data_IF_221061826229
#
_entry.id   IF_221061826229
#
_cell.length_a   1.000
_cell.length_b   1.000
_cell.length_c   1.000
_cell.angle_alpha   90.00
_cell.angle_beta   90.00
_cell.angle_gamma   90.00
#
_symmetry.space_group_name_H-M   'P 1'
#
loop_
_entity.id
_entity.type
_entity.pdbx_description
1 polymer ?
#
# COMPACT_ATOMS: atom_id res chain seq x y z
N UNK A 1 -9.41 20.22 -15.01
CA UNK A 1 -8.33 18.95 -13.52
C UNK A 1 -7.81 17.68 -14.34
N UNK A 2 -8.08 17.11 -15.02
CA UNK A 2 -7.58 15.80 -15.16
C UNK A 2 -6.56 16.95 -16.68
N UNK A 3 -5.43 16.63 -16.92
CA UNK A 3 -4.35 17.01 -17.83
C UNK A 3 -3.18 16.62 -17.96
N UNK A 4 -2.25 16.50 -19.16
CA UNK A 4 -0.84 16.45 -19.18
C UNK A 4 0.32 17.04 -18.20
N UNK A 5 1.26 16.53 -17.75
CA UNK A 5 2.46 17.16 -17.29
C UNK A 5 3.28 16.28 -17.82
N UNK A 6 4.95 17.16 -17.51
CA UNK A 6 6.23 16.40 -17.67
C UNK A 6 6.56 16.12 -16.18
N UNK A 7 6.79 14.71 -15.64
CA UNK A 7 7.19 14.53 -14.22
C UNK A 7 8.48 13.48 -14.47
N UNK A 8 9.12 14.36 -13.24
CA UNK A 8 10.61 13.77 -13.25
C UNK A 8 11.57 12.87 -14.87
N UNK A 9 11.50 14.19 -15.43
CA UNK A 9 11.96 14.29 -16.89
C UNK A 9 11.24 12.71 -17.50
N UNK A 10 10.13 12.32 -17.27
CA UNK A 10 9.19 11.39 -18.13
C UNK A 10 8.47 12.29 -19.55
N UNK A 11 8.33 11.67 -20.24
CA UNK A 11 7.59 12.06 -21.66
C UNK A 11 5.70 12.29 -20.22
N UNK A 12 4.82 13.44 -20.93
CA UNK A 12 3.84 13.43 -20.29
C UNK A 12 2.83 12.97 -20.28
N UNK A 13 2.54 12.68 -18.97
CA UNK A 13 1.43 11.49 -18.61
C UNK A 13 0.61 12.37 -17.79
N UNK A 14 -0.53 11.75 -17.77
CA UNK A 14 -1.98 12.17 -17.29
C UNK A 14 -1.65 12.53 -15.74
N UNK A 15 -2.24 13.41 -14.85
CA UNK A 15 -2.57 14.38 -13.90
C UNK A 15 -3.53 14.70 -13.23
N UNK A 16 -4.29 14.41 -12.08
CA UNK A 16 -5.28 15.21 -11.38
C UNK A 16 -4.91 16.33 -10.60
N UNK A 17 -5.36 17.67 -10.94
CA UNK A 17 -5.55 18.81 -10.59
C UNK A 17 -7.15 19.27 -9.35
N UNK A 18 -7.64 18.09 -9.01
CA UNK A 18 -8.70 18.75 -8.53
C UNK A 18 -9.02 18.95 -7.08
N UNK A 19 -9.29 20.06 -6.72
CA UNK A 19 -9.10 20.63 -5.32
C UNK A 19 -8.88 19.84 -4.41
N UNK A 20 -10.05 18.88 -4.22
CA UNK A 20 -9.82 18.30 -3.00
C UNK A 20 -8.81 17.50 -3.17
N UNK A 21 -9.19 16.50 -4.18
CA UNK A 21 -7.30 15.64 -4.17
C UNK A 21 -6.16 16.49 -3.66
N UNK A 22 -5.92 17.89 -4.46
CA UNK A 22 -5.15 18.36 -4.24
C UNK A 22 -4.58 18.96 -2.70
N UNK A 23 -5.85 19.57 -1.97
CA UNK A 23 -5.88 19.28 -0.87
C UNK A 23 -5.78 17.97 0.25
N UNK A 24 -6.12 16.98 -0.13
CA UNK A 24 -5.67 15.97 0.88
C UNK A 24 -4.39 15.35 0.15
N UNK A 25 -3.92 15.65 -1.04
CA UNK A 25 -2.83 14.87 -1.52
C UNK A 25 -1.94 15.70 -0.32
N UNK A 26 -1.99 16.93 -0.31
CA UNK A 26 -0.57 18.12 0.22
C UNK A 26 -0.29 17.45 1.56
N UNK A 27 -1.86 17.20 2.38
CA UNK A 27 -1.89 16.93 3.83
C UNK A 27 -1.32 15.50 3.79
N UNK A 28 -1.81 13.69 2.95
CA UNK A 28 -1.02 12.81 3.39
C UNK A 28 0.99 13.17 3.06
N UNK A 29 1.07 13.34 2.10
CA UNK A 29 2.62 13.45 1.29
C UNK A 29 3.43 14.70 2.21
N UNK A 30 2.55 15.66 3.01
CA UNK A 30 3.59 16.39 3.49
C UNK A 30 4.12 17.90 2.18
N UNK A 31 3.29 18.19 1.43
CA UNK A 31 4.30 19.04 -0.07
C UNK A 31 3.05 19.69 0.20
N UNK A 32 3.25 20.94 0.64
CA UNK A 32 2.51 22.43 0.56
C UNK A 32 2.24 22.53 -0.75
N UNK A 33 3.25 22.64 -1.58
CA UNK A 33 3.52 23.31 -2.64
C UNK A 33 2.62 22.32 -4.32
N UNK A 34 2.77 21.04 -3.95
CA UNK A 34 2.03 20.14 -5.14
C UNK A 34 0.83 20.66 -5.67
N UNK A 35 0.76 20.71 -6.78
CA UNK A 35 -0.29 20.73 -8.05
C UNK A 35 -1.08 20.13 -8.43
N UNK A 36 -0.26 18.87 -7.94
CA UNK A 36 -1.51 18.43 -9.05
C UNK A 36 -1.25 16.48 -8.75
N UNK A 37 -2.06 15.81 -8.96
CA UNK A 37 -1.60 13.95 -8.53
C UNK A 37 -1.50 12.77 -9.61
N UNK A 38 -0.32 12.33 -9.65
CA UNK A 38 0.06 11.26 -10.87
C UNK A 38 -0.85 10.53 -11.24
N UNK A 39 -1.93 10.45 -12.39
CA UNK A 39 -2.06 8.95 -12.57
C UNK A 39 -1.31 7.97 -13.40
N UNK A 40 -1.88 6.76 -13.59
CA UNK A 40 -0.83 5.90 -13.53
C UNK A 40 -0.55 5.91 -15.52
N UNK A 41 0.72 5.65 -15.67
CA UNK A 41 0.69 6.26 -17.22
C UNK A 41 1.42 5.34 -17.89
N UNK A 42 1.23 3.53 -17.01
CA UNK A 42 1.63 2.26 -18.14
C UNK A 42 0.02 1.81 -17.90
N UNK A 43 0.50 -0.21 -18.68
CA UNK A 43 -0.79 -0.76 -18.41
C UNK A 43 -2.04 -0.84 -19.62
N UNK A 44 -1.64 0.41 -20.26
CA UNK A 44 -3.13 0.14 -21.38
C UNK A 44 -4.06 1.35 -21.13
N UNK A 45 -5.20 0.69 -21.89
CA UNK A 45 -6.62 1.81 -21.84
C UNK A 45 -6.80 1.32 -20.42
N UNK A 46 -7.02 -0.08 -20.05
CA UNK A 46 -7.13 -0.24 -18.56
C UNK A 46 -6.93 0.06 -17.18
N UNK A 47 -5.69 1.10 -17.65
CA UNK A 47 -4.80 1.96 -16.32
C UNK A 47 -4.49 2.60 -16.47
N UNK A 48 -4.09 3.18 -17.83
CA UNK A 48 -4.11 4.80 -17.82
C UNK A 48 -4.86 5.68 -17.73
N UNK A 49 -4.62 6.53 -16.92
CA UNK A 49 -5.79 7.73 -16.80
C UNK A 49 -6.74 7.68 -15.68
N UNK A 50 -6.78 5.97 -15.06
CA UNK A 50 -7.84 5.54 -14.21
C UNK A 50 -7.60 5.36 -13.00
N UNK A 51 -6.40 4.68 -12.32
CA UNK A 51 -5.76 4.61 -11.04
C UNK A 51 -4.56 5.44 -11.05
N UNK A 52 -4.25 5.58 -9.74
CA UNK A 52 -3.13 6.55 -8.97
C UNK A 52 -2.04 5.78 -9.58
N UNK A 53 -0.86 6.67 -9.83
CA UNK A 53 0.38 6.27 -10.00
C UNK A 53 1.29 5.24 -9.10
N UNK A 54 1.32 3.92 -8.93
CA UNK A 54 1.60 3.10 -7.83
C UNK A 54 2.75 3.04 -6.98
N UNK A 55 3.72 4.23 -7.84
CA UNK A 55 4.77 4.54 -7.59
C UNK A 55 4.41 5.36 -5.98
N UNK A 56 3.19 6.36 -6.06
CA UNK A 56 2.74 7.65 -5.25
C UNK A 56 1.79 7.03 -3.97
N UNK A 57 0.77 5.94 -4.44
CA UNK A 57 0.77 5.27 -3.81
C UNK A 57 -0.50 3.67 -3.86
N UNK A 58 1.07 3.46 -3.95
CA UNK A 58 1.32 1.52 -3.72
C UNK A 58 -0.04 0.73 -3.43
N UNK A 59 -0.46 1.64 -1.96
CA UNK A 59 -1.23 0.42 -0.77
C UNK A 59 -2.75 1.33 -1.25
N UNK A 60 -2.81 2.09 -1.86
CA UNK A 60 -4.41 2.88 -2.23
C UNK A 60 -4.66 1.86 -3.07
N UNK A 61 -6.68 2.02 -2.57
CA UNK A 61 -7.25 0.69 -3.30
C UNK A 61 -7.65 1.32 -4.48
N UNK A 62 -7.49 2.47 -5.39
CA UNK A 62 -7.45 2.88 -6.98
C UNK A 62 -5.67 3.03 -7.03
N UNK A 63 -4.85 1.67 -6.45
CA UNK A 63 -3.18 1.83 -7.03
C UNK A 63 -3.90 0.95 -8.60
N UNK A 64 -2.68 0.82 -9.78
CA UNK A 64 -2.77 0.27 -10.32
C UNK A 64 -2.56 -1.34 -10.65
N UNK A 65 -2.42 -2.19 -9.81
CA UNK A 65 -1.87 -3.31 -9.02
C UNK A 65 -2.67 -3.39 -7.53
N UNK A 66 -2.98 -4.27 -7.41
CA UNK A 66 -3.71 -4.99 -6.32
C UNK A 66 -2.76 -4.85 -4.98
N UNK A 67 -2.64 -4.30 -3.88
CA UNK A 67 -2.26 -4.29 -2.77
C UNK A 67 -2.98 -4.60 -1.63
N UNK A 68 -2.75 -3.50 -0.59
CA UNK A 68 -3.31 -3.84 0.79
C UNK A 68 -4.52 -3.00 0.51
N UNK A 69 -4.72 -2.27 -0.60
CA UNK A 69 -6.06 -1.78 -1.37
C UNK A 69 -6.80 -0.58 -0.28
N UNK A 70 -5.72 -0.17 0.67
CA UNK A 70 -7.17 0.90 1.73
C UNK A 70 -7.63 1.95 0.79
N UNK A 71 -8.69 2.33 1.52
CA UNK A 71 -9.66 2.94 1.00
C UNK A 71 -9.05 4.61 1.81
N UNK A 72 -8.24 5.28 1.30
CA UNK A 72 -7.51 6.52 1.81
C UNK A 72 -8.63 7.66 0.94
N UNK A 73 -8.19 8.88 1.96
CA UNK A 73 -8.91 10.37 1.84
C UNK A 73 -8.37 10.69 0.21
N UNK A 74 -7.42 10.05 -0.16
CA UNK A 74 -6.86 10.80 -1.64
C UNK A 74 -7.92 10.20 -2.57
N UNK A 75 -8.32 8.92 -2.57
CA UNK A 75 -9.45 8.23 -3.44
C UNK A 75 -10.76 8.94 -3.36
N UNK A 76 -11.71 8.86 -1.58
CA UNK A 76 -12.51 9.85 -1.33
C UNK A 76 -12.65 11.11 -2.34
N UNK A 77 -11.36 12.06 -1.95
CA UNK A 77 -11.62 13.17 -2.56
C UNK A 77 -11.71 13.27 -4.14
N UNK A 78 -11.27 11.94 -4.52
CA UNK A 78 -11.20 12.00 -6.43
C UNK A 78 -12.77 11.66 -6.22
N UNK A 79 -13.30 11.10 -5.77
CA UNK A 79 -15.29 10.18 -5.78
C UNK A 79 -15.74 11.96 -5.14
N UNK A 80 -15.37 13.08 -4.70
CA UNK A 80 -16.23 13.93 -4.15
C UNK A 80 -15.76 14.80 -5.05
N UNK A 81 -14.80 15.32 -5.88
CA UNK A 81 -14.94 16.13 -6.48
C UNK A 81 -15.22 15.89 -8.23
N UNK A 82 -15.47 14.41 -8.14
CA UNK A 82 -16.35 14.37 -9.49
C UNK A 82 -18.06 15.14 -9.27
N UNK A 83 -18.40 15.27 -8.40
CA UNK A 83 -19.63 16.07 -7.74
C UNK A 83 -20.77 15.02 -7.59
N UNK A 84 -21.01 13.73 -7.88
CA UNK A 84 -21.53 12.86 -7.22
C UNK A 84 -21.76 12.14 -6.14
N UNK A 85 -20.70 12.36 -5.35
CA UNK A 85 -20.61 12.01 -3.80
C UNK A 85 -20.06 13.11 -2.68
N UNK A 86 -20.93 13.13 -1.78
CA UNK A 86 -20.02 13.69 -0.69
C UNK A 86 -18.59 12.52 0.28
N UNK A 87 -17.57 13.10 0.85
CA UNK A 87 -16.63 12.31 1.12
C UNK A 87 -16.69 12.58 2.30
N UNK A 88 -16.39 11.34 3.13
CA UNK A 88 -16.44 10.49 4.67
C UNK A 88 -15.44 10.68 4.99
N UNK A 89 -14.42 11.49 5.21
CA UNK A 89 -13.24 11.22 5.65
C UNK A 89 -13.14 10.59 6.89
N UNK A 90 -14.02 10.80 7.97
CA UNK A 90 -13.42 10.48 9.16
C UNK A 90 -13.15 8.78 8.98
N UNK A 91 -13.66 8.26 8.10
CA UNK A 91 -13.62 6.43 7.94
C UNK A 91 -12.59 6.35 6.90
N UNK A 92 -11.69 7.46 6.43
CA UNK A 92 -10.34 7.29 5.75
C UNK A 92 -9.40 6.44 6.52
N UNK A 93 -8.68 5.70 5.62
CA UNK A 93 -7.88 4.50 5.86
C UNK A 93 -6.33 5.58 5.59
N UNK A 94 -5.59 5.35 6.62
CA UNK A 94 -4.47 5.67 6.53
C UNK A 94 -2.78 4.33 5.89
N UNK A 95 -2.68 5.24 5.27
CA UNK A 95 -1.95 4.30 4.12
C UNK A 95 -0.28 5.35 4.71
N UNK A 96 0.46 4.21 5.15
CA UNK A 96 2.06 4.92 5.08
C UNK A 96 2.69 5.35 4.20
N UNK A 97 2.44 4.34 3.09
CA UNK A 97 3.02 4.56 1.76
C UNK A 97 3.21 6.15 1.60
N UNK A 98 4.13 7.17 0.97
CA UNK A 98 4.12 8.11 0.82
C UNK A 98 4.12 9.43 1.99
N UNK A 99 3.52 9.08 3.32
CA UNK A 99 3.09 9.56 3.95
C UNK A 99 4.07 10.48 4.56
N UNK A 100 3.67 11.85 4.54
CA UNK A 100 5.02 13.06 5.34
C UNK A 100 6.28 12.76 4.23
N UNK A 101 6.23 11.82 3.09
CA UNK A 101 7.10 11.89 2.28
C UNK A 101 8.27 13.62 1.74
N UNK A 102 7.17 14.31 1.49
CA UNK A 102 7.71 15.86 1.17
C UNK A 102 7.33 15.59 -0.27
N UNK A 103 8.36 17.08 -0.82
CA UNK A 103 7.91 17.20 -2.85
C UNK A 103 8.99 16.49 -3.10
N UNK A 104 10.04 16.23 -2.45
CA UNK A 104 11.45 15.41 -2.90
C UNK A 104 10.68 14.16 -3.70
N UNK A 105 9.72 13.12 -3.37
CA UNK A 105 8.73 12.19 -3.90
C UNK A 105 8.02 12.84 -5.35
N UNK A 106 7.87 13.77 -5.63
CA UNK A 106 7.18 14.46 -6.71
C UNK A 106 7.78 15.01 -7.40
N UNK A 107 9.24 15.64 -6.85
CA UNK A 107 10.11 16.33 -7.99
C UNK A 107 11.12 16.02 -8.08
N UNK A 108 11.63 14.85 -7.13
CA UNK A 108 12.78 14.05 -7.65
C UNK A 108 12.53 12.34 -8.12
N UNK A 109 13.93 11.87 -8.60
CA UNK A 109 13.82 10.66 -9.09
C UNK A 109 13.99 9.77 -7.37
N UNK A 110 13.63 8.49 -7.44
CA UNK A 110 13.41 7.86 -6.17
C UNK A 110 14.84 7.61 -5.29
N UNK A 111 15.66 7.13 -6.39
CA UNK A 111 16.87 7.10 -6.12
C UNK A 111 18.04 7.57 -6.92
N UNK A 112 18.62 8.52 -6.84
CA UNK A 112 19.96 9.22 -7.42
C UNK A 112 21.14 8.94 -7.37
N UNK A 113 21.93 8.46 -7.99
CA UNK A 113 23.48 7.54 -8.42
C UNK A 113 23.72 6.66 -7.20
N UNK A 114 22.75 5.93 -6.93
CA UNK A 114 22.54 4.65 -6.07
C UNK A 114 21.85 5.26 -4.79
N UNK A 115 21.79 6.46 -4.18
CA UNK A 115 21.29 6.98 -2.94
C UNK A 115 19.34 7.38 -2.72
N UNK A 116 18.62 6.39 -2.14
CA UNK A 116 17.51 6.63 -1.88
C UNK A 116 17.37 8.13 -1.48
N UNK A 117 16.22 8.80 -1.99
CA UNK A 117 15.53 10.30 -2.13
C UNK A 117 14.45 10.25 -1.34
N UNK A 118 14.24 9.12 -0.62
CA UNK A 118 13.20 9.00 0.35
C UNK A 118 13.54 7.55 0.76
N UNK A 119 14.00 7.41 1.87
CA UNK A 119 14.27 6.26 2.40
C UNK A 119 13.76 4.82 2.79
N UNK A 120 12.47 5.31 3.65
CA UNK A 120 11.25 5.11 3.93
C UNK A 120 10.67 4.15 3.38
N UNK A 121 10.77 4.89 1.72
CA UNK A 121 9.80 4.06 0.68
C UNK A 121 10.86 3.49 -0.27
N UNK A 122 11.98 4.04 -0.89
CA UNK A 122 12.93 3.07 -1.91
C UNK A 122 13.82 3.16 -1.06
N UNK A 123 14.05 1.32 -1.08
CA UNK A 123 15.42 1.00 -0.95
C UNK A 123 16.36 1.55 -2.40
N UNK A 124 17.77 1.81 -1.53
CA UNK A 124 19.01 1.58 -2.60
C UNK A 124 20.01 0.17 -2.89
N UNK A 125 20.03 -0.87 -1.79
CA UNK A 125 20.88 -1.43 -2.17
C UNK A 125 20.24 -2.81 -1.80
N UNK A 126 20.61 -4.12 -2.37
CA UNK A 126 20.24 -5.57 -2.78
C UNK A 126 20.35 -6.33 -1.41
N UNK A 127 19.17 -6.95 -1.09
CA UNK A 127 18.78 -7.38 0.01
C UNK A 127 18.54 -9.05 -0.07
N UNK A 128 20.04 -10.18 -0.21
CA UNK A 128 19.95 -11.41 -0.45
C UNK A 128 19.89 -12.46 0.74
N UNK A 129 19.96 -11.85 1.41
CA UNK A 129 20.01 -12.80 2.95
C UNK A 129 18.89 -12.72 3.73
N UNK A 130 18.20 -13.41 4.46
CA UNK A 130 16.70 -13.62 4.40
C UNK A 130 16.34 -12.78 6.09
N UNK A 131 17.94 -13.02 6.73
CA UNK A 131 18.01 -12.52 7.75
C UNK A 131 18.21 -11.05 8.05
N UNK A 132 17.95 -10.55 6.73
CA UNK A 132 18.58 -9.21 6.90
C UNK A 132 16.99 -8.55 5.62
N UNK A 133 16.57 -9.36 5.54
CA UNK A 133 15.18 -8.76 5.39
C UNK A 133 14.41 -7.46 6.05
N UNK A 134 13.73 -6.90 5.50
CA UNK A 134 12.66 -5.56 5.97
C UNK A 134 11.78 -5.52 6.23
N UNK A 135 10.76 -4.91 7.03
CA UNK A 135 9.28 -4.73 6.97
C UNK A 135 9.06 -4.03 5.73
N UNK A 136 7.75 -4.49 5.08
CA UNK A 136 6.97 -3.84 4.27
C UNK A 136 6.75 -2.70 4.60
N UNK A 137 6.37 -1.71 3.79
CA UNK A 137 5.96 -0.33 4.39
C UNK A 137 4.39 -0.65 4.90
N UNK A 138 3.49 -1.35 4.69
CA UNK A 138 2.10 -1.68 5.18
C UNK A 138 2.08 -2.59 6.43
N UNK A 139 3.36 -3.25 6.79
CA UNK A 139 4.10 -4.33 7.96
C UNK A 139 3.07 -5.09 8.26
N UNK A 140 2.35 -5.73 6.58
CA UNK A 140 2.41 -6.93 6.47
C UNK A 140 3.02 -8.24 6.40
N UNK A 141 4.32 -8.16 6.00
CA UNK A 141 5.21 -9.06 5.92
C UNK A 141 6.60 -8.27 6.03
N UNK A 142 7.51 -9.66 5.17
CA UNK A 142 9.16 -9.23 5.55
C UNK A 142 9.69 -9.66 4.18
N UNK A 143 10.69 -8.71 3.72
CA UNK A 143 10.79 -8.68 2.22
C UNK A 143 12.45 -8.19 1.81
N UNK A 144 12.75 -8.43 0.64
CA UNK A 144 13.65 -7.66 0.04
C UNK A 144 13.74 -6.55 -0.93
N UNK A 145 14.76 -6.24 -0.75
CA UNK A 145 14.70 -5.21 -1.69
C UNK A 145 15.44 -5.46 -2.96
N UNK A 146 14.88 -5.78 -3.94
CA UNK A 146 14.66 -6.92 -5.56
C UNK A 146 15.52 -5.45 -6.48
N UNK A 147 16.64 -5.39 -6.71
CA UNK A 147 17.34 -4.30 -8.01
C UNK A 147 17.50 -5.73 -8.55
N UNK A 148 17.46 -5.60 -10.46
CA UNK A 148 17.91 -5.96 -11.28
C UNK A 148 18.52 -5.11 -12.78
N UNK A 149 19.08 -6.20 -13.40
CA UNK A 149 19.81 -5.72 -14.47
C UNK A 149 18.80 -5.95 -16.10
N UNK A 150 18.47 -4.85 -16.74
CA UNK A 150 18.13 -4.62 -18.02
C UNK A 150 18.62 -4.48 -19.21
N UNK A 151 18.61 -5.22 -20.28
CA UNK A 151 18.92 -4.63 -21.46
C UNK A 151 19.68 -3.31 -22.27
N UNK A 152 18.34 -2.25 -21.70
CA UNK A 152 18.52 -0.84 -21.69
C UNK A 152 17.29 -0.24 -20.65
N UNK A 153 17.85 0.84 -19.65
CA UNK A 153 16.23 1.73 -19.46
C UNK A 153 16.22 2.98 -19.90
N UNK A 154 15.14 3.46 -19.97
CA UNK A 154 15.41 5.25 -20.57
C UNK A 154 15.78 5.78 -19.39
N UNK A 155 16.59 6.74 -19.52
CA UNK A 155 17.45 7.81 -19.29
C UNK A 155 16.70 8.23 -18.06
N UNK A 156 15.24 8.24 -17.82
CA UNK A 156 14.53 8.75 -17.00
C UNK A 156 13.96 7.85 -15.89
N UNK A 157 14.78 6.53 -15.71
CA UNK A 157 14.44 5.25 -14.91
C UNK A 157 16.24 5.05 -14.53
N UNK A 158 16.92 5.53 -14.86
CA UNK A 158 18.80 5.09 -14.61
C UNK A 158 18.90 5.80 -13.28
N UNK A 159 19.06 5.35 -12.08
CA UNK A 159 18.87 5.70 -10.79
C UNK A 159 20.38 5.06 -10.11
N UNK A 160 20.82 4.04 -10.71
CA UNK A 160 22.06 4.01 -10.07
C UNK A 160 23.06 4.19 -11.14
N UNK A 161 24.68 4.44 -10.77
CA UNK A 161 25.70 4.74 -11.24
C UNK A 161 25.78 3.59 -12.84
N UNK A 162 25.23 2.04 -12.69
CA UNK A 162 25.32 1.28 -13.44
C UNK A 162 24.12 1.49 -14.06
N UNK A 163 23.94 1.90 -15.48
CA UNK A 163 22.56 2.65 -16.13
C UNK A 163 21.48 1.25 -16.70
N UNK A 164 21.88 0.15 -16.47
CA UNK A 164 21.12 -1.56 -16.66
C UNK A 164 20.27 -1.52 -15.69
N UNK A 165 20.99 -0.77 -14.58
CA UNK A 165 20.32 -1.45 -13.21
C UNK A 165 19.16 -0.44 -12.55
N UNK A 166 17.75 -1.21 -11.87
CA UNK A 166 16.91 -0.79 -11.46
C UNK A 166 16.08 -1.51 -10.95
N UNK A 167 14.88 -0.86 -10.36
CA UNK A 167 14.09 -1.93 -9.02
C UNK A 167 13.38 -2.83 -10.14
N UNK A 168 12.57 -4.20 -9.71
CA UNK A 168 12.35 -4.74 -10.60
C UNK A 168 10.63 -5.10 -11.47
N UNK A 169 10.03 -3.36 -10.86
CA UNK A 169 8.68 -3.57 -11.04
C UNK A 169 8.70 -2.04 -11.67
N UNK A 170 7.79 -2.05 -13.11
CA UNK A 170 7.48 -0.94 -14.07
C UNK A 170 6.77 -0.17 -13.68
N UNK A 171 5.65 -0.82 -12.55
CA UNK A 171 4.64 0.12 -11.96
C UNK A 171 5.59 1.13 -10.74
N UNK A 172 6.34 0.90 -10.47
CA UNK A 172 6.51 1.68 -9.42
C UNK A 172 7.60 2.55 -10.22
N UNK A 173 7.51 2.89 -11.50
CA UNK A 173 8.97 3.32 -12.53
C UNK A 173 10.25 2.85 -12.09
N UNK A 174 10.58 1.26 -12.24
CA UNK A 174 11.42 1.02 -11.34
C UNK A 174 12.20 1.06 -10.36
N UNK A 175 11.34 1.84 -9.52
CA UNK A 175 11.95 2.19 -8.41
C UNK A 175 12.00 1.32 -7.85
N UNK A 176 13.54 0.64 -6.55
CA UNK A 176 13.16 -0.39 -5.92
C UNK A 176 12.41 -0.19 -4.65
N UNK A 177 11.93 -1.29 -3.72
CA UNK A 177 11.31 -0.68 -2.36
C UNK A 177 10.92 -2.45 -2.30
N UNK A 178 10.95 -2.28 -0.26
CA UNK A 178 10.48 -4.03 0.35
C UNK A 178 9.30 -4.24 -0.54
N UNK A 179 9.49 -5.30 -1.15
CA UNK A 179 8.32 -6.54 -1.20
C UNK A 179 8.49 -8.14 -0.59
N UNK A 180 7.57 -8.46 -0.34
CA UNK A 180 7.19 -9.80 0.74
C UNK A 180 7.06 -10.43 -0.18
N UNK A 181 7.16 -11.38 0.06
CA UNK A 181 6.62 -12.74 -0.46
C UNK A 181 5.64 -13.50 -0.27
N UNK A 182 4.84 -14.30 -0.79
CA UNK A 182 3.65 -14.89 0.03
C UNK A 182 4.10 -16.08 0.96
N UNK A 183 5.29 -16.46 0.95
CA UNK A 183 5.96 -17.10 2.07
C UNK A 183 6.65 -16.40 3.35
N UNK A 184 6.56 -15.02 3.04
CA UNK A 184 7.38 -14.10 3.70
C UNK A 184 6.19 -13.46 4.51
N UNK A 185 4.49 -13.40 4.46
CA UNK A 185 3.79 -12.87 4.75
C UNK A 185 3.50 -13.02 6.61
N UNK A 186 3.19 -11.97 7.16
CA UNK A 186 2.68 -12.14 8.67
C UNK A 186 1.38 -12.94 8.80
N UNK A 187 0.91 -12.84 7.82
CA UNK A 187 -0.25 -13.87 8.40
C UNK A 187 -0.30 -15.37 7.85
N UNK A 188 0.46 -15.48 7.57
CA UNK A 188 0.90 -17.44 6.98
C UNK A 188 2.51 -17.39 6.42
N UNK A 189 3.77 -17.14 6.96
CA UNK A 189 4.75 -17.07 6.49
C UNK A 189 5.31 -18.19 7.10
N UNK A 190 6.85 -18.51 6.42
CA UNK A 190 7.15 -19.88 6.70
C UNK A 190 7.77 -19.81 7.60
N UNK A 191 7.60 -20.91 8.58
CA UNK A 191 8.12 -20.91 9.85
C UNK A 191 9.38 -21.48 9.80
N UNK A 192 10.10 -21.42 8.74
CA UNK A 192 11.69 -22.37 8.65
C UNK A 192 12.60 -21.58 8.44
N UNK A 193 11.83 -19.99 8.09
CA UNK A 193 12.71 -19.16 7.29
C UNK A 193 12.25 -18.16 8.38
N UNK A 194 10.89 -17.32 9.10
CA UNK A 194 10.92 -16.38 9.31
C UNK A 194 11.36 -16.64 11.10
N UNK A 195 12.51 -17.36 11.35
CA UNK A 195 12.83 -17.27 12.91
C UNK A 195 12.17 -15.98 13.99
N UNK A 196 12.24 -15.97 14.91
CA UNK A 196 11.14 -15.71 16.32
C UNK A 196 9.99 -14.97 15.58
N UNK A 197 9.26 -15.45 14.49
CA UNK A 197 7.93 -15.17 13.72
C UNK A 197 6.68 -15.54 14.42
N UNK A 198 6.14 -14.99 14.90
CA UNK A 198 4.30 -15.12 14.96
C UNK A 198 3.59 -14.96 13.69
N UNK A 199 2.48 -15.95 13.79
CA UNK A 199 1.24 -15.86 12.40
C UNK A 199 0.21 -16.04 12.82
N UNK A 200 -0.34 -14.86 12.49
CA UNK A 200 -2.00 -14.57 12.63
C UNK A 200 -2.41 -13.35 11.61
N UNK A 201 -3.81 -13.64 11.74
CA UNK A 201 -4.81 -12.31 11.21
C UNK A 201 -4.21 -11.06 11.88
N UNK A 202 -4.07 -10.72 12.87
CA UNK A 202 -3.51 -9.46 13.96
C UNK A 202 -2.15 -9.77 13.43
N UNK A 203 -1.42 -10.28 13.50
CA UNK A 203 0.24 -10.70 13.16
C UNK A 203 0.94 -8.95 12.18
N UNK A 204 2.01 -8.35 12.43
CA UNK A 204 2.71 -7.50 11.86
C UNK A 204 3.96 -7.62 12.04
N UNK A 205 4.47 -6.60 11.12
CA UNK A 205 6.19 -6.36 10.71
C UNK A 205 6.56 -5.41 11.77
N UNK A 206 7.70 -5.69 12.58
CA UNK A 206 8.23 -4.75 13.29
C UNK A 206 9.76 -4.93 13.24
N UNK A 207 10.53 -4.30 13.33
CA UNK A 207 12.00 -3.35 12.32
C UNK A 207 13.07 -4.06 13.84
N UNK A 208 13.86 -4.77 13.35
CA UNK A 208 14.84 -4.84 15.04
C UNK A 208 15.40 -2.74 14.93
N UNK A 209 15.69 -2.36 16.06
CA UNK A 209 16.26 -1.05 16.54
C UNK A 209 17.77 -1.31 15.70
N UNK A 210 18.07 -0.11 15.42
CA UNK A 210 19.23 0.54 14.57
C UNK A 210 19.67 -0.65 13.87
N UNK A 211 18.76 -1.91 13.38
CA UNK A 211 19.31 -2.77 12.28
C UNK A 211 20.26 -3.36 12.84
N UNK A 212 20.28 -3.83 14.19
CA UNK A 212 20.67 -5.16 14.85
C UNK A 212 20.29 -5.85 14.96
N UNK A 213 20.25 -7.21 14.67
CA UNK A 213 20.12 -8.55 14.31
C UNK A 213 19.31 -8.77 15.75
N UNK A 214 18.33 -9.25 15.86
CA UNK A 214 17.83 -9.93 16.66
C UNK A 214 18.16 -11.51 17.08
N UNK A 215 19.02 -11.23 18.04
CA UNK A 215 19.43 -13.07 18.14
C UNK A 215 18.37 -13.86 18.56
N UNK A 216 17.79 -15.00 17.93
CA UNK A 216 16.62 -15.90 18.33
C UNK A 216 17.58 -17.17 18.89
N UNK A 217 17.14 -17.97 19.97
CA UNK A 217 17.85 -18.63 20.64
C UNK A 217 18.15 -20.34 19.99
N UNK A 218 17.93 -20.26 18.67
CA UNK A 218 18.25 -21.33 17.71
C UNK A 218 19.40 -20.83 17.01
N UNK A 219 20.10 -19.73 17.76
CA UNK A 219 21.29 -19.66 16.94
C UNK A 219 20.84 -18.70 15.29
N UNK A 220 19.98 -18.74 14.75
CA UNK A 220 19.74 -17.79 13.95
C UNK A 220 19.40 -16.10 14.05
N UNK A 221 19.75 -15.29 13.08
CA UNK A 221 19.35 -13.98 13.19
C UNK A 221 18.20 -12.99 12.62
N UNK A 222 17.82 -12.49 12.83
CA UNK A 222 16.59 -11.30 12.02
C UNK A 222 16.88 -9.59 12.44
N UNK A 223 16.44 -8.70 11.16
CA UNK A 223 16.33 -7.61 11.46
C UNK A 223 14.95 -7.20 11.52
N UNK A 224 14.40 -8.03 10.98
CA UNK A 224 12.64 -7.75 10.71
C UNK A 224 11.88 -9.29 11.83
N UNK A 225 10.87 -9.35 12.34
CA UNK A 225 10.26 -10.33 13.29
C UNK A 225 8.30 -9.88 12.53
N UNK A 226 7.55 -11.04 12.83
CA UNK A 226 6.00 -10.58 12.80
C UNK A 226 5.90 -10.73 14.68
N UNK A 227 5.17 -9.80 15.14
CA UNK A 227 4.50 -9.85 16.31
C UNK A 227 2.61 -9.82 16.54
N UNK A 228 2.37 -10.53 17.22
CA UNK A 228 0.65 -10.19 17.79
C UNK A 228 0.23 -9.38 17.93
N UNK A 229 -0.65 -8.43 17.48
CA UNK A 229 -1.08 -6.83 17.55
C UNK A 229 -2.63 -7.01 18.20
N UNK A 230 -2.56 -6.32 19.16
CA UNK A 230 -4.01 -6.24 20.03
C UNK A 230 -4.44 -4.79 20.12
N UNK A 231 -4.75 -4.00 18.95
CA UNK A 231 -5.41 -2.55 19.53
C UNK A 231 -6.46 -2.05 19.95
N UNK A 232 -6.24 -1.37 20.99
CA UNK A 232 -7.44 -0.40 21.46
C UNK A 232 -7.49 0.81 20.44
N UNK A 233 -8.42 0.54 20.33
CA UNK A 233 -9.45 2.09 19.51
C UNK A 233 -9.82 3.29 20.37
N UNK A 234 -9.84 3.04 21.16
CA UNK A 234 -10.76 4.27 21.99
C UNK A 234 -9.55 4.75 22.82
N UNK A 235 -8.41 4.42 23.21
CA UNK A 235 -7.29 5.28 23.72
C UNK A 235 -6.34 5.35 22.25
N UNK A 236 -6.33 4.92 20.79
CA UNK A 236 -5.08 4.55 20.55
C UNK A 236 -3.85 4.41 20.77
N UNK A 237 -4.04 2.60 21.28
CA UNK A 237 -3.08 2.36 22.01
C UNK A 237 -2.91 0.80 21.55
N UNK A 238 -1.60 0.27 20.98
CA UNK A 238 -1.71 -1.60 21.16
C UNK A 238 -0.61 -2.23 21.60
N UNK A 239 -0.89 -3.08 21.79
CA UNK A 239 0.21 -4.14 22.48
C UNK A 239 0.73 -5.28 21.53
N UNK A 240 1.76 -5.94 21.88
CA UNK A 240 2.36 -7.04 21.01
C UNK A 240 2.52 -8.05 21.78
N UNK A 241 2.74 -9.21 20.99
CA UNK A 241 3.11 -10.47 21.71
C UNK A 241 4.07 -11.04 20.84
N UNK A 242 5.27 -11.25 21.03
CA UNK A 242 6.53 -11.86 20.46
C UNK A 242 6.45 -13.43 20.55
N UNK A 243 7.08 -14.10 19.49
CA UNK A 243 7.05 -15.58 19.73
C UNK A 243 7.37 -16.24 21.25
N UNK A 244 6.89 -17.09 21.25
CA UNK A 244 7.18 -17.39 22.81
C UNK A 244 6.71 -16.66 24.17
N UNK A 245 6.44 -15.50 24.28
CA UNK A 245 5.82 -15.17 24.98
C UNK A 245 3.86 -15.85 25.15
N UNK A 246 3.86 -15.57 26.59
CA UNK A 246 2.47 -15.56 26.85
C UNK A 246 1.68 -14.61 27.15
N UNK A 247 1.79 -13.09 27.28
CA UNK A 247 1.22 -11.94 27.54
C UNK A 247 1.35 -11.37 26.53
N UNK A 248 0.63 -10.25 26.35
CA UNK A 248 0.84 -9.08 25.23
C UNK A 248 1.37 -7.31 26.29
N UNK A 249 2.08 -7.14 25.48
CA UNK A 249 2.60 -5.92 26.14
C UNK A 249 2.72 -4.82 25.57
N UNK A 250 2.79 -3.54 26.33
CA UNK A 250 2.16 -2.24 25.87
C UNK A 250 3.92 -1.88 24.83
N UNK A 251 3.13 -1.27 23.62
CA UNK A 251 4.53 -1.14 22.81
C UNK A 251 3.99 0.31 22.26
N UNK A 252 4.57 1.45 23.30
CA UNK A 252 4.20 2.47 22.61
C UNK A 252 5.03 3.43 21.66
N UNK A 253 4.09 4.04 20.73
CA UNK A 253 4.57 4.33 19.06
C UNK A 253 6.01 4.79 19.62
N UNK A 254 7.41 4.84 18.89
CA UNK A 254 8.58 5.46 18.58
C UNK A 254 9.61 5.02 20.05
N UNK A 255 9.42 4.18 20.56
CA UNK A 255 9.45 2.97 21.84
C UNK A 255 10.10 2.04 22.03
N UNK A 256 11.18 1.22 22.20
CA UNK A 256 11.64 -0.02 21.80
C UNK A 256 11.47 -1.04 22.97
N UNK A 257 11.26 -2.22 22.59
CA UNK A 257 10.34 -3.23 23.33
C UNK A 257 12.18 -4.28 23.16
N UNK A 258 12.99 -4.51 24.27
CA UNK A 258 13.81 -5.47 24.33
C UNK A 258 12.79 -6.82 24.46
N UNK A 259 13.06 -7.83 23.33
CA UNK A 259 12.69 -9.14 23.43
C UNK A 259 13.11 -10.27 24.56
N UNK A 260 14.21 -10.33 25.04
CA UNK A 260 14.71 -11.12 25.84
C UNK A 260 13.91 -10.84 27.43
N UNK A 261 13.68 -9.64 27.43
CA UNK A 261 12.35 -9.55 28.93
C UNK A 261 11.28 -10.27 28.59
N UNK A 262 10.54 -10.60 27.63
CA UNK A 262 9.23 -11.44 27.73
C UNK A 262 9.12 -12.58 27.34
N UNK A 263 10.57 -13.00 26.12
CA UNK A 263 10.59 -14.37 25.98
C UNK A 263 12.06 -15.03 25.36
N UNK A 264 12.01 -16.56 26.32
CA UNK A 264 13.16 -16.85 26.04
C UNK A 264 13.47 -17.37 24.57
N UNK A 265 12.74 -16.95 23.23
CA UNK A 265 12.62 -17.24 22.38
C UNK A 265 14.16 -16.33 21.55
N UNK A 266 14.09 -15.32 22.34
CA UNK A 266 14.98 -14.31 21.98
C UNK A 266 16.45 -14.40 22.90
N UNK A 267 17.30 -13.97 22.55
CA UNK A 267 18.83 -14.10 23.32
C UNK A 267 19.29 -12.38 23.87
N UNK A 268 19.19 -12.20 22.76
CA UNK A 268 18.88 -10.88 22.51
C UNK A 268 18.22 -9.76 21.78
N UNK A 269 18.56 -8.52 21.45
CA UNK A 269 17.67 -7.43 20.59
C UNK A 269 16.46 -6.96 20.90
N UNK A 270 16.39 -5.69 20.20
CA UNK A 270 14.88 -4.72 20.29
C UNK A 270 14.20 -4.55 19.01
N UNK A 271 12.90 -4.57 19.29
CA UNK A 271 12.12 -3.88 18.30
C UNK A 271 11.78 -2.57 18.46
N UNK A 272 11.15 -1.91 17.27
CA UNK A 272 10.83 -0.58 17.33
C UNK A 272 9.46 -0.17 16.99
N UNK A 273 8.90 0.12 18.20
CA UNK A 273 7.28 0.50 18.45
C UNK A 273 6.86 1.21 16.93
N UNK A 274 5.86 0.54 16.03
CA UNK A 274 5.16 1.67 14.86
C UNK A 274 4.81 2.40 15.44
N UNK A 275 4.00 3.24 14.43
CA UNK A 275 2.39 4.10 14.41
C UNK A 275 1.35 3.24 14.94
N UNK A 276 0.57 3.77 15.41
CA UNK A 276 -0.45 3.01 16.02
C UNK A 276 -1.40 2.39 14.40
N UNK A 277 -1.29 3.78 13.45
CA UNK A 277 -2.33 3.45 12.43
C UNK A 277 -1.64 2.70 11.19
N UNK A 278 -0.15 2.07 11.23
CA UNK A 278 0.40 1.54 10.70
C UNK A 278 0.11 -0.34 11.20
N UNK A 279 0.24 -0.32 12.24
CA UNK A 279 -0.25 -1.64 12.70
C UNK A 279 -1.16 -2.05 13.19
N UNK A 280 -2.63 -0.87 13.35
CA UNK A 280 -3.82 -1.12 13.69
C UNK A 280 -4.76 -0.39 12.48
N UNK A 281 -4.84 -0.97 11.20
CA UNK A 281 -5.57 -0.06 10.20
C UNK A 281 -7.04 -0.34 10.51
N UNK A 282 -7.80 0.43 10.07
CA UNK A 282 -9.06 0.30 10.20
C UNK A 282 -9.57 -1.28 9.96
N UNK A 283 -9.62 -1.06 8.51
CA UNK A 283 -10.10 -2.51 7.65
C UNK A 283 -10.23 -3.34 8.44
N UNK A 284 -9.09 -3.89 9.71
CA UNK A 284 -8.79 -4.93 10.16
C UNK A 284 -9.63 -5.39 11.54
N UNK A 285 -10.82 -3.89 11.87
CA UNK A 285 -11.66 -4.49 12.89
C UNK A 285 -13.04 -4.88 12.54
N UNK A 286 -12.85 -6.19 12.55
CA UNK A 286 -14.35 -7.18 12.60
C UNK A 286 -16.17 -6.26 12.87
N UNK A 287 -15.82 -5.59 13.51
CA UNK A 287 -17.01 -4.65 13.71
C UNK A 287 -17.42 -3.18 13.25
N UNK A 288 -16.82 -3.30 11.81
CA UNK A 288 -17.42 -2.02 10.37
C UNK A 288 -18.81 -2.40 10.39
N UNK A 289 -19.23 -4.00 10.45
CA UNK A 289 -20.49 -4.47 10.54
C UNK A 289 -21.79 -4.05 11.51
N UNK A 290 -21.17 -3.18 12.24
CA UNK A 290 -22.56 -3.39 13.91
C UNK A 290 -23.28 -2.30 13.96
N UNK A 291 -22.93 -1.23 13.23
CA UNK A 291 -23.50 0.29 13.24
C UNK A 291 -24.38 0.59 11.82
N UNK A 292 -24.63 -0.04 10.84
CA UNK A 292 -25.76 0.02 9.55
C UNK A 292 -27.39 -0.79 10.55
N UNK A 293 -28.26 0.54 10.75
CA UNK A 293 -29.29 -0.25 11.65
C UNK A 293 -30.31 -0.65 10.14
N UNK A 294 -30.16 -2.05 9.83
CA UNK A 294 -31.00 -2.81 9.36
C UNK A 294 -31.94 -3.35 10.27
N UNK A 295 -32.57 -2.45 10.51
CA UNK A 295 -34.18 -2.63 10.83
C UNK A 295 -35.25 -1.75 10.06
N UNK A 296 -35.15 -2.33 8.67
CA UNK A 296 -36.53 -2.73 7.74
C UNK A 296 -35.82 -3.34 6.64
N UNK A 297 -35.31 -4.24 6.56
CA UNK A 297 -35.23 -5.08 5.32
C UNK A 297 -34.99 -6.32 5.76
N UNK A 298 -35.58 -7.09 6.45
CA UNK A 298 -35.73 -9.08 6.33
C UNK A 298 -36.98 -8.90 5.74
N UNK A 299 -37.31 -9.16 4.73
CA UNK A 299 -38.10 -9.68 3.54
C UNK A 299 -37.36 -10.74 2.79
N UNK A 300 -37.31 -12.25 3.01
CA UNK A 300 -37.35 -13.20 2.45
C UNK A 300 -36.78 -12.76 0.82
N UNK A 301 -35.87 -13.17 0.37
CA UNK A 301 -35.85 -13.47 -1.12
C UNK A 301 -35.11 -14.34 -1.09
N UNK A 302 -35.38 -15.79 -0.37
CA UNK A 302 -35.08 -17.34 -0.87
C UNK A 302 -35.77 -17.71 -2.27
N UNK A 303 -35.17 -17.92 -3.52
CA UNK A 303 -35.60 -18.61 -4.78
C UNK A 303 -35.92 -17.51 -5.78
N UNK A 304 -34.46 -17.39 -6.40
CA UNK A 304 -34.74 -16.25 -7.92
C UNK A 304 -34.39 -18.06 -8.60
N UNK A 305 -35.17 -18.26 -9.82
CA UNK A 305 -35.03 -19.29 -10.34
C UNK A 305 -34.55 -18.69 -12.12
N UNK A 306 -34.77 -19.62 -12.75
CA UNK A 306 -33.41 -19.11 -14.08
C UNK A 306 -33.55 -18.13 -14.88
N UNK A 307 -35.05 -17.66 -15.62
CA UNK A 307 -36.04 -16.67 -15.70
C UNK A 307 -35.49 -15.22 -15.80
N UNK A 308 -34.43 -15.03 -14.63
CA UNK A 308 -33.96 -13.19 -14.35
C UNK A 308 -32.80 -13.32 -15.36
N UNK A 309 -32.27 -14.33 -15.59
CA UNK A 309 -30.49 -14.74 -16.64
C UNK A 309 -31.07 -13.93 -17.89
N UNK A 310 -32.01 -14.59 -18.46
CA UNK A 310 -32.70 -14.22 -19.69
C UNK A 310 -33.10 -12.67 -20.22
N UNK A 311 -33.83 -11.88 -18.87
CA UNK A 311 -34.05 -10.74 -19.14
C UNK A 311 -32.56 -9.57 -19.04
N UNK A 312 -32.06 -9.72 -17.74
CA UNK A 312 -30.62 -9.22 -17.40
C UNK A 312 -29.58 -9.33 -19.19
N UNK A 313 -29.54 -10.15 -19.67
CA UNK A 313 -29.22 -10.51 -21.22
C UNK A 313 -30.03 -9.38 -22.16
N UNK A 314 -30.69 -9.26 -22.11
CA UNK A 314 -31.95 -8.76 -23.07
C UNK A 314 -31.42 -7.60 -23.00
N UNK A 315 -31.46 -7.07 -22.00
CA UNK A 315 -31.54 -5.55 -21.71
C UNK A 315 -30.41 -4.84 -21.68
N UNK A 316 -29.28 -5.62 -21.48
CA UNK A 316 -27.92 -5.18 -22.14
C UNK A 316 -27.71 -5.30 -23.64
N UNK A 317 -27.83 -6.33 -23.79
CA UNK A 317 -27.72 -6.49 -25.66
C UNK A 317 -28.76 -5.34 -26.60
N UNK A 318 -29.57 -5.12 -25.32
CA UNK A 318 -30.65 -3.94 -26.22
C UNK A 318 -29.94 -2.14 -26.33
N UNK A 319 -29.07 -2.07 -24.58
CA UNK A 319 -28.46 -0.90 -24.47
C UNK A 319 -27.25 -0.89 -25.13
N UNK A 320 -26.33 -1.99 -25.54
CA UNK A 320 -25.12 -2.12 -26.58
C UNK A 320 -25.57 -1.25 -27.93
N UNK A 321 -27.08 -2.02 -28.49
CA UNK A 321 -27.47 -1.73 -29.63
C UNK A 321 -28.03 -0.56 -29.81
N UNK A 322 -28.43 0.19 -28.85
CA UNK A 322 -29.25 2.06 -28.73
C UNK A 322 -27.36 2.79 -28.75
N UNK A 323 -26.35 2.36 -27.89
CA UNK A 323 -25.28 3.17 -28.02
C UNK A 323 -24.52 2.97 -29.38
N UNK A 324 -24.58 2.25 -29.96
CA UNK A 324 -23.83 1.88 -31.66
C UNK A 324 -24.46 2.93 -32.86
N UNK A 325 -25.79 2.88 -32.35
CA UNK A 325 -26.94 3.38 -33.05
C UNK A 325 -26.97 4.94 -32.68
N UNK A 326 -26.34 5.61 -31.63
CA UNK A 326 -26.01 6.54 -31.20
C UNK A 326 -24.84 7.31 -31.75
N UNK A 327 -24.21 6.33 -31.71
CA UNK A 327 -22.35 6.57 -32.35
C UNK A 327 -22.59 6.65 -33.95
N UNK A 328 -23.42 5.86 -34.86
CA UNK A 328 -23.61 6.13 -36.23
C UNK A 328 -24.27 7.40 -35.96
N UNK A 329 -25.21 7.91 -35.58
CA UNK A 329 -26.16 9.04 -35.96
C UNK A 329 -25.08 10.33 -35.51
N UNK A 330 -24.04 10.43 -35.00
CA UNK A 330 -23.77 11.53 -34.79
C UNK A 330 -22.43 11.49 -35.34
N UNK A 331 -21.65 10.62 -35.80
CA UNK A 331 -20.60 10.27 -37.34
C UNK A 331 -21.08 10.88 -38.66
N UNK A 332 -22.47 10.83 -38.52
CA UNK A 332 -23.06 11.31 -39.69
C UNK A 332 -23.81 12.98 -39.95
N UNK A 333 -23.91 13.57 -39.24
CA UNK A 333 -24.08 15.30 -39.41
C UNK A 333 -22.97 15.85 -39.73
N UNK A 334 -23.31 16.74 -40.84
CA UNK A 334 -21.75 17.65 -41.78
C UNK A 334 -21.48 18.37 -41.00
#
# INVERSE_FOLDING_TARGET
MLHTVSVRNKPASYVLSSPKVVEVARAHYGCSTMQHVELEDIGGTGSVGSHWKMRNAKDDLMASVKSVSFYTAITIAAMEDTGYYKGNYRNAESMAWGKNAGCVLFDKNCVIDGVSQVPEMFCDDEIFLISDYKCTSDRMGIGDCLIAYYTSLPIYFQYFSDREKGGTDQWMDYCPYIKAYSTSMCLNGNTRMMYGSVFSESARCFSAVSSTHLQISNGKNMLSICADVQCDKDTSRYRVRVKGASDFVDCPPGTTLVLSDYSAEFWSGAIECAPYEDVCPKSFYSNYNRDININESKRSFSGMTPVFYHLAFTLVAALAAIIIIFIYKWRQRP
#
